data_IF_218484459676
#
_entry.id   IF_218484459676
#
_cell.length_a   1.000
_cell.length_b   1.000
_cell.length_c   1.000
_cell.angle_alpha   90.00
_cell.angle_beta   90.00
_cell.angle_gamma   90.00
#
_symmetry.space_group_name_H-M   'P 1'
#
loop_
_entity.id
_entity.type
_entity.pdbx_description
1 polymer ?
#
# COMPACT_ATOMS: atom_id res chain seq x y z
N UNK A 1 -49.87 46.57 -51.97
CA UNK A 1 -48.95 47.18 -51.09
C UNK A 1 -49.44 46.38 -49.56
N UNK A 2 -48.35 45.08 -49.76
CA UNK A 2 -47.10 45.39 -48.66
C UNK A 2 -48.05 45.42 -47.63
N UNK A 3 -47.04 44.50 -46.57
CA UNK A 3 -47.47 44.36 -45.03
C UNK A 3 -48.01 43.37 -44.05
N UNK A 4 -47.98 42.11 -44.07
CA UNK A 4 -48.01 41.74 -42.90
C UNK A 4 -47.53 40.06 -42.60
N UNK A 5 -46.25 39.65 -42.69
CA UNK A 5 -45.70 38.61 -42.57
C UNK A 5 -44.89 38.70 -41.26
N UNK A 6 -44.74 38.15 -40.40
CA UNK A 6 -44.22 37.77 -38.90
C UNK A 6 -44.99 37.27 -37.50
N UNK A 7 -44.80 36.13 -37.17
CA UNK A 7 -44.88 35.77 -35.98
C UNK A 7 -45.92 34.53 -36.09
N UNK A 8 -45.42 33.25 -36.91
CA UNK A 8 -46.52 32.22 -36.32
C UNK A 8 -45.48 30.93 -36.63
N UNK A 9 -44.32 30.87 -36.34
CA UNK A 9 -44.23 29.82 -36.36
C UNK A 9 -42.10 29.60 -35.91
N UNK A 10 -42.73 29.24 -34.27
CA UNK A 10 -41.77 29.23 -33.13
C UNK A 10 -42.53 28.80 -32.11
N UNK A 11 -43.56 27.50 -32.34
CA UNK A 11 -44.51 26.76 -31.01
C UNK A 11 -44.98 25.28 -31.19
N UNK A 12 -43.51 25.02 -32.29
CA UNK A 12 -43.80 23.43 -32.43
C UNK A 12 -42.29 22.63 -32.14
N UNK A 13 -41.74 22.77 -31.52
CA UNK A 13 -40.48 21.73 -30.71
C UNK A 13 -40.10 22.15 -29.63
N UNK A 14 -41.01 21.90 -28.35
CA UNK A 14 -40.63 21.79 -27.07
C UNK A 14 -41.22 21.06 -26.00
N UNK A 15 -41.43 20.35 -26.66
CA UNK A 15 -42.21 18.77 -25.52
C UNK A 15 -41.82 17.30 -26.08
N UNK A 16 -40.68 17.23 -26.27
CA UNK A 16 -39.83 15.98 -26.23
C UNK A 16 -39.68 15.21 -25.06
N UNK A 17 -39.27 14.46 -24.07
CA UNK A 17 -39.32 13.93 -22.78
C UNK A 17 -38.11 14.13 -22.23
N UNK A 18 -38.36 15.31 -21.50
CA UNK A 18 -36.85 15.26 -20.13
C UNK A 18 -36.98 13.80 -20.24
N UNK A 19 -37.02 12.81 -20.18
CA UNK A 19 -36.27 11.18 -19.83
C UNK A 19 -35.12 12.10 -18.46
N UNK A 20 -35.72 12.35 -17.32
CA UNK A 20 -35.09 12.21 -16.20
C UNK A 20 -34.23 10.90 -15.90
N UNK A 21 -33.21 10.76 -16.56
CA UNK A 21 -32.14 9.59 -16.21
C UNK A 21 -31.47 10.45 -14.62
N UNK A 22 -32.33 10.71 -13.75
CA UNK A 22 -31.31 10.54 -12.41
C UNK A 22 -30.94 9.40 -12.17
N UNK A 23 -29.59 9.31 -12.29
CA UNK A 23 -28.77 8.52 -12.12
C UNK A 23 -28.57 9.49 -10.63
N UNK A 24 -29.03 8.93 -9.39
CA UNK A 24 -29.38 8.89 -8.47
C UNK A 24 -27.63 9.44 -7.98
N UNK A 25 -27.21 10.76 -7.76
CA UNK A 25 -26.37 11.12 -7.24
C UNK A 25 -25.81 10.54 -5.17
N UNK A 26 -26.39 9.96 -5.18
CA UNK A 26 -26.41 9.11 -3.69
C UNK A 26 -25.17 8.50 -3.51
N UNK A 27 -23.85 9.80 -3.08
CA UNK A 27 -23.02 8.85 -2.46
C UNK A 27 -23.11 7.36 -2.13
N UNK A 28 -22.33 6.58 -2.20
CA UNK A 28 -22.27 5.05 -1.23
C UNK A 28 -22.24 5.38 0.11
N UNK A 29 -22.95 5.05 1.00
CA UNK A 29 -23.23 5.24 2.47
C UNK A 29 -21.87 3.95 2.74
N UNK A 30 -20.89 4.26 3.18
CA UNK A 30 -19.67 3.37 3.75
C UNK A 30 -20.06 2.69 4.69
N UNK A 31 -20.59 3.29 6.27
CA UNK A 31 -20.75 2.72 6.75
C UNK A 31 -22.12 1.30 7.20
N UNK A 32 -22.34 1.26 5.74
CA UNK A 32 -23.09 -0.06 5.04
C UNK A 32 -22.74 -0.98 4.45
N UNK A 33 -21.44 0.07 4.04
CA UNK A 33 -20.88 -1.31 3.29
C UNK A 33 -20.40 -2.94 3.77
N UNK A 34 -20.78 -4.04 3.14
CA UNK A 34 -20.63 -5.15 4.00
C UNK A 34 -20.32 -5.99 2.75
N UNK A 35 -19.76 -5.86 1.40
CA UNK A 35 -19.35 -6.40 0.40
C UNK A 35 -18.94 -5.55 -0.85
N UNK A 36 -18.25 -6.29 -1.75
CA UNK A 36 -17.55 -5.50 -3.33
C UNK A 36 -19.23 -4.77 -3.91
N UNK A 37 -20.19 -5.70 -3.80
CA UNK A 37 -21.45 -4.84 -4.23
C UNK A 37 -22.25 -3.56 -3.97
N UNK A 38 -21.62 -3.54 -2.57
CA UNK A 38 -22.40 -2.21 -1.97
C UNK A 38 -21.54 -1.01 -2.36
N UNK A 39 -20.15 -1.12 -2.85
CA UNK A 39 -19.55 -0.62 -2.86
C UNK A 39 -19.99 0.42 -4.41
N UNK A 40 -20.77 -0.25 -4.98
CA UNK A 40 -21.29 -0.04 -6.34
C UNK A 40 -21.03 1.31 -7.14
N UNK A 41 -20.57 1.87 -7.93
CA UNK A 41 -20.89 3.14 -8.09
C UNK A 41 -19.77 4.04 -7.70
N UNK A 42 -19.15 3.47 -6.28
CA UNK A 42 -18.65 4.23 -5.59
C UNK A 42 -17.03 5.20 -5.77
N UNK A 43 -16.25 6.22 -5.45
CA UNK A 43 -15.01 6.90 -6.21
C UNK A 43 -13.59 6.03 -5.27
N UNK A 44 -13.63 4.83 -5.64
CA UNK A 44 -12.43 4.40 -4.47
C UNK A 44 -11.18 4.41 -5.64
N UNK A 45 -10.20 5.03 -5.13
CA UNK A 45 -8.96 4.89 -5.39
C UNK A 45 -7.65 3.61 -5.14
N UNK A 46 -7.10 3.72 -5.59
CA UNK A 46 -5.40 2.54 -5.31
C UNK A 46 -4.23 3.43 -5.65
N UNK A 47 -3.05 2.63 -5.26
CA UNK A 47 -2.17 2.98 -5.74
C UNK A 47 -1.78 2.46 -6.91
N UNK A 48 -0.76 3.50 -7.99
CA UNK A 48 -0.66 2.67 -9.19
C UNK A 48 0.42 2.19 -8.91
N UNK A 49 0.77 1.52 -10.34
CA UNK A 49 1.35 0.43 -10.06
C UNK A 49 1.39 -0.66 -9.27
N UNK A 50 0.37 -1.00 -8.70
CA UNK A 50 0.27 -2.14 -7.79
C UNK A 50 -1.31 -3.01 -7.90
N UNK A 51 -1.44 -4.29 -7.46
CA UNK A 51 -2.41 -4.96 -7.39
C UNK A 51 -3.80 -4.33 -7.10
N UNK A 52 -3.84 -3.15 -5.98
CA UNK A 52 -4.57 -2.48 -5.59
C UNK A 52 -5.46 -1.59 -6.49
N UNK A 53 -5.30 -1.62 -7.97
CA UNK A 53 -5.79 -0.78 -9.29
C UNK A 53 -6.74 -2.14 -9.63
N UNK A 54 -6.26 -3.19 -10.03
CA UNK A 54 -6.68 -4.61 -10.35
C UNK A 54 -8.11 -5.12 -9.31
N UNK A 55 -7.60 -5.06 -7.75
CA UNK A 55 -8.55 -5.05 -6.52
C UNK A 55 -9.79 -4.05 -6.90
N UNK A 56 -9.48 -2.88 -6.88
CA UNK A 56 -10.31 -1.56 -7.15
C UNK A 56 -11.21 -1.52 -8.42
N UNK A 57 -10.64 -2.19 -9.63
CA UNK A 57 -11.30 -2.59 -10.68
C UNK A 57 -12.38 -3.21 -10.60
N UNK A 58 -12.09 -4.50 -9.43
CA UNK A 58 -13.30 -5.45 -9.60
C UNK A 58 -14.81 -4.80 -8.68
N UNK A 59 -14.49 -3.68 -8.17
CA UNK A 59 -16.00 -3.02 -7.79
C UNK A 59 -16.79 -2.75 -8.86
N UNK A 60 -18.19 -2.97 -9.09
CA UNK A 60 -19.44 -2.57 -9.51
C UNK A 60 -19.06 -0.94 -9.96
N UNK A 61 -19.15 -1.28 -11.68
CA UNK A 61 -19.60 0.36 -11.73
C UNK A 61 -18.71 1.45 -11.25
N UNK A 62 -17.27 0.95 -10.60
CA UNK A 62 -16.81 2.29 -10.17
C UNK A 62 -16.60 3.31 -10.36
N UNK A 63 -15.94 4.19 -9.91
CA UNK A 63 -15.45 5.46 -10.32
C UNK A 63 -13.59 5.57 -9.68
N UNK A 64 -13.05 4.41 -10.30
CA UNK A 64 -11.96 4.47 -9.95
C UNK A 64 -10.67 5.26 -10.66
N UNK A 65 -9.68 6.10 -9.55
CA UNK A 65 -8.41 6.82 -9.93
C UNK A 65 -7.23 6.38 -8.96
N UNK A 66 -6.44 6.88 -9.73
CA UNK A 66 -5.02 6.32 -9.39
C UNK A 66 -4.14 7.71 -8.43
N UNK A 67 -3.56 6.87 -7.35
CA UNK A 67 -2.60 8.20 -6.97
C UNK A 67 -0.95 7.38 -6.68
N UNK A 68 0.04 8.06 -6.85
CA UNK A 68 1.48 7.58 -6.57
C UNK A 68 2.06 6.78 -5.32
N UNK A 69 1.30 7.44 -4.17
CA UNK A 69 1.81 7.10 -2.79
C UNK A 69 0.52 6.88 -1.97
N UNK A 70 0.62 6.50 -1.03
CA UNK A 70 -0.39 6.00 0.48
C UNK A 70 -0.77 7.50 0.94
N UNK A 71 0.44 8.29 1.01
CA UNK A 71 0.16 9.73 1.38
C UNK A 71 -1.00 10.53 0.97
N UNK A 72 -0.80 10.25 -0.48
CA UNK A 72 -1.70 11.35 -1.57
C UNK A 72 -3.10 10.30 -1.06
N UNK A 73 -3.50 9.06 -1.71
CA UNK A 73 -4.76 8.59 -0.76
C UNK A 73 -5.41 9.02 0.62
N UNK A 74 -4.73 8.80 1.99
CA UNK A 74 -5.22 9.78 2.46
C UNK A 74 -5.41 11.15 2.78
N UNK A 75 -4.41 11.48 1.65
CA UNK A 75 -5.09 12.70 1.61
C UNK A 75 -6.67 13.58 0.81
N UNK A 76 -6.55 12.52 -0.48
CA UNK A 76 -7.85 13.13 -0.98
C UNK A 76 -9.15 11.72 -0.47
N UNK A 77 -8.71 11.14 0.44
CA UNK A 77 -10.25 10.45 1.16
C UNK A 77 -10.71 11.45 2.46
N UNK A 78 -9.64 12.51 2.91
CA UNK A 78 -9.86 13.10 3.88
C UNK A 78 -10.30 14.35 3.41
N UNK A 79 -9.85 15.05 2.13
CA UNK A 79 -10.97 16.46 1.84
C UNK A 79 -12.41 15.86 0.96
N UNK A 80 -12.42 14.26 0.90
CA UNK A 80 -13.39 13.80 0.14
C UNK A 80 -13.78 14.24 -1.49
N UNK A 81 -12.39 13.96 -2.34
CA UNK A 81 -12.15 14.23 -3.49
C UNK A 81 -12.49 12.43 -3.61
N UNK A 82 -12.42 11.72 -3.11
CA UNK A 82 -12.74 10.25 -3.00
C UNK A 82 -13.17 9.60 -2.07
N UNK A 83 -14.13 8.84 -2.23
CA UNK A 83 -14.98 7.81 -1.34
C UNK A 83 -14.71 6.96 -0.37
N UNK A 84 -13.06 6.48 -1.03
CA UNK A 84 -12.19 5.11 0.07
C UNK A 84 -11.30 4.75 -0.83
N UNK A 85 -10.58 4.36 -0.30
CA UNK A 85 -9.49 3.62 -1.44
C UNK A 85 -8.62 2.31 -0.79
N UNK A 86 -8.42 1.42 -1.71
CA UNK A 86 -7.72 -0.02 -1.18
C UNK A 86 -6.51 0.04 -0.89
N UNK A 87 -6.39 -0.62 0.37
CA UNK A 87 -5.17 -0.96 0.97
C UNK A 87 -5.55 -1.90 1.90
N UNK A 88 -4.56 -2.42 2.07
CA UNK A 88 -4.45 -3.73 3.80
C UNK A 88 -4.43 -3.06 4.97
N UNK A 89 -5.51 -4.08 5.73
CA UNK A 89 -5.64 -4.27 6.72
C UNK A 89 -4.88 -3.60 7.96
N UNK A 90 -3.78 -4.08 7.91
CA UNK A 90 -2.66 -3.26 8.73
C UNK A 90 -2.69 -1.98 8.46
N UNK A 91 -3.02 -1.34 7.30
CA UNK A 91 -2.15 0.04 6.70
C UNK A 91 -3.85 0.66 7.34
N UNK A 92 -5.21 -0.20 6.99
CA UNK A 92 -6.42 0.34 7.87
C UNK A 92 -6.26 0.38 9.81
N UNK A 93 -5.97 -0.55 9.95
CA UNK A 93 -5.72 -0.26 11.36
C UNK A 93 -4.89 0.70 11.57
N UNK A 94 -3.68 1.14 11.33
CA UNK A 94 -2.76 1.65 11.45
C UNK A 94 -3.63 3.25 11.27
N UNK A 95 -3.96 3.61 10.59
CA UNK A 95 -4.33 4.93 9.61
C UNK A 95 -5.78 5.34 10.44
N UNK A 96 -6.65 4.32 11.10
CA UNK A 96 -7.73 4.70 11.66
C UNK A 96 -7.55 4.34 13.00
N UNK A 97 -6.36 3.89 13.60
CA UNK A 97 -6.54 4.26 15.27
C UNK A 97 -6.02 5.73 15.37
N UNK A 98 -4.84 6.11 14.17
CA UNK A 98 -4.58 8.04 14.35
C UNK A 98 -5.55 8.68 14.46
N UNK A 99 -6.34 8.61 13.47
CA UNK A 99 -7.62 9.25 13.24
C UNK A 99 -8.87 8.70 12.91
N UNK A 100 -9.67 8.88 14.02
CA UNK A 100 -10.69 8.67 14.52
C UNK A 100 -12.13 9.10 13.55
N UNK A 101 -11.70 9.88 13.04
CA UNK A 101 -12.51 10.32 11.28
C UNK A 101 -12.61 9.23 10.12
N UNK A 102 -11.46 8.58 9.91
CA UNK A 102 -11.18 7.56 9.42
C UNK A 102 -11.98 6.17 9.86
N UNK A 103 -12.42 5.00 9.07
CA UNK A 103 -13.00 3.76 9.29
C UNK A 103 -12.98 3.02 8.33
N UNK A 104 -12.40 1.47 8.21
CA UNK A 104 -12.54 0.81 7.06
C UNK A 104 -13.62 -0.02 6.96
N UNK A 105 -13.91 -0.81 5.56
CA UNK A 105 -14.95 -1.88 5.52
C UNK A 105 -14.30 -2.81 5.31
N UNK A 106 -14.39 -3.67 6.78
CA UNK A 106 -13.82 -5.46 6.70
C UNK A 106 -14.01 -6.44 5.87
N UNK A 107 -13.56 -6.01 4.64
CA UNK A 107 -13.40 -7.03 3.47
C UNK A 107 -12.45 -7.94 3.58
N UNK A 108 -13.22 -9.38 3.60
CA UNK A 108 -12.08 -10.59 3.24
C UNK A 108 -12.07 -10.87 2.15
N UNK A 109 -10.70 -11.14 1.68
CA UNK A 109 -10.53 -11.94 0.34
C UNK A 109 -10.76 -12.97 0.08
N UNK A 110 -11.26 -13.29 -1.22
CA UNK A 110 -12.28 -14.71 -1.70
C UNK A 110 -13.28 -14.81 -0.80
N UNK A 111 -13.88 -14.06 -0.08
CA UNK A 111 -15.56 -14.13 0.47
C UNK A 111 -16.13 -13.06 0.47
N UNK A 112 -16.29 -11.69 1.64
CA UNK A 112 -17.05 -10.42 0.66
C UNK A 112 -16.32 -9.11 0.18
N UNK A 113 -14.93 -9.41 0.00
CA UNK A 113 -14.19 -9.01 -0.43
C UNK A 113 -13.56 -9.20 -1.90
N UNK A 114 -12.10 -8.53 -1.87
CA UNK A 114 -11.30 -8.90 -3.20
C UNK A 114 -11.29 -10.13 -3.69
N UNK A 115 -11.35 -10.62 -4.93
CA UNK A 115 -10.57 -12.29 -5.48
C UNK A 115 -9.28 -11.79 -5.59
N UNK A 116 -8.11 -12.30 -4.64
CA UNK A 116 -6.76 -12.33 -4.72
C UNK A 116 -6.60 -13.76 -4.79
N UNK A 117 -5.06 -13.58 -5.27
CA UNK A 117 -4.53 -14.78 -4.79
C UNK A 117 -3.22 -14.49 -3.87
N UNK A 118 -2.51 -15.25 -3.29
CA UNK A 118 -1.20 -15.20 -2.20
C UNK A 118 -0.36 -14.11 -3.20
N UNK A 119 -0.36 -14.78 -4.43
CA UNK A 119 0.70 -13.09 -4.79
C UNK A 119 0.48 -12.27 -4.71
N UNK A 120 -0.92 -11.86 -5.09
CA UNK A 120 -1.39 -10.23 -5.35
C UNK A 120 -1.49 -10.13 -4.04
N UNK A 121 -1.61 -10.38 -2.78
CA UNK A 121 -2.00 -9.84 -1.56
C UNK A 121 -0.62 -10.28 -0.52
N UNK A 122 0.84 -11.29 -1.01
CA UNK A 122 1.48 -11.10 -0.56
C UNK A 122 2.33 -10.11 -0.64
N UNK A 123 3.48 -9.89 0.33
CA UNK A 123 4.73 -9.37 0.04
C UNK A 123 5.70 -10.30 0.23
N UNK A 124 6.82 -10.12 -0.86
CA UNK A 124 7.96 -10.79 -0.55
C UNK A 124 9.26 -9.70 -1.18
N UNK A 125 10.42 -10.21 -0.87
CA UNK A 125 11.58 -9.31 -0.89
C UNK A 125 11.86 -9.64 -2.46
N UNK A 126 11.89 -8.81 -3.07
CA UNK A 126 12.33 -9.01 -4.58
C UNK A 126 14.27 -8.95 -4.74
N UNK A 127 14.16 -9.87 -5.45
CA UNK A 127 16.60 -10.02 -6.02
C UNK A 127 16.60 -10.14 -7.50
N UNK A 128 17.56 -9.84 -7.78
CA UNK A 128 18.03 -9.56 -8.66
C UNK A 128 17.57 -10.93 -9.47
N UNK A 129 17.05 -10.96 -11.03
CA UNK A 129 17.29 -12.73 -11.80
C UNK A 129 18.06 -13.26 -11.69
N UNK A 130 18.07 -14.94 -10.81
CA UNK A 130 18.90 -15.48 -10.60
C UNK A 130 20.05 -15.43 -9.65
N UNK A 131 19.48 -14.94 -9.19
CA UNK A 131 19.89 -14.47 -7.97
C UNK A 131 20.24 -15.69 -6.79
N UNK A 132 21.46 -16.16 -6.20
CA UNK A 132 21.69 -17.36 -5.42
C UNK A 132 21.09 -17.31 -4.17
N UNK A 133 20.66 -15.57 -3.71
CA UNK A 133 20.54 -15.03 -2.33
C UNK A 133 19.17 -15.05 -1.68
N UNK A 134 17.96 -15.82 -3.30
CA UNK A 134 16.58 -16.37 -2.78
C UNK A 134 16.98 -17.38 -2.19
N UNK A 135 17.43 -18.33 -2.38
CA UNK A 135 16.66 -19.69 -1.13
C UNK A 135 17.55 -19.39 0.08
N UNK A 136 18.48 -18.77 -0.12
CA UNK A 136 19.27 -18.32 1.68
C UNK A 136 18.05 -17.24 2.49
N UNK A 137 17.65 -16.41 1.89
CA UNK A 137 16.72 -15.67 2.31
C UNK A 137 15.17 -16.03 2.99
N UNK A 138 14.92 -17.19 1.81
CA UNK A 138 13.58 -17.91 2.29
C UNK A 138 14.36 -19.05 3.56
N UNK A 139 15.67 -19.35 3.71
CA UNK A 139 15.91 -20.72 4.94
C UNK A 139 15.83 -18.99 6.06
N UNK A 140 16.22 -17.92 6.16
CA UNK A 140 16.07 -17.23 7.11
C UNK A 140 15.17 -16.60 7.43
N UNK A 141 14.02 -16.65 6.71
CA UNK A 141 12.73 -16.26 6.78
C UNK A 141 11.64 -17.46 7.10
N UNK A 142 12.38 -18.27 6.98
CA UNK A 142 11.43 -19.21 7.71
C UNK A 142 11.64 -19.61 8.78
N UNK A 143 13.01 -19.47 9.31
CA UNK A 143 13.08 -19.04 11.11
C UNK A 143 12.48 -18.06 11.69
N UNK A 144 11.47 -17.61 11.03
CA UNK A 144 10.90 -16.25 11.85
C UNK A 144 9.13 -16.79 12.07
N UNK A 145 9.37 -17.36 13.54
CA UNK A 145 7.88 -18.36 13.61
C UNK A 145 6.43 -17.11 13.21
N UNK A 146 4.86 -17.44 12.82
CA UNK A 146 4.03 -16.92 12.69
C UNK A 146 3.65 -16.07 13.66
N UNK A 147 3.62 -16.32 14.92
CA UNK A 147 3.10 -15.38 15.88
C UNK A 147 4.29 -14.08 16.08
N UNK A 148 5.33 -14.30 15.83
CA UNK A 148 6.64 -13.46 16.01
C UNK A 148 5.93 -12.28 14.87
N UNK A 149 5.15 -12.64 13.65
CA UNK A 149 5.35 -12.37 12.73
C UNK A 149 4.50 -11.56 12.82
N UNK A 150 2.90 -11.61 13.46
CA UNK A 150 1.62 -11.33 14.17
C UNK A 150 2.13 -9.80 14.91
N UNK A 151 2.78 -10.78 15.79
CA UNK A 151 3.45 -9.96 17.10
C UNK A 151 4.01 -8.53 17.05
N UNK A 152 4.73 -8.68 15.54
CA UNK A 152 6.10 -7.27 15.35
C UNK A 152 4.62 -6.84 14.10
N UNK A 153 3.75 -6.73 13.27
CA UNK A 153 2.90 -6.22 12.49
C UNK A 153 2.07 -5.29 13.83
N UNK A 154 1.70 -6.51 14.67
CA UNK A 154 0.80 -5.48 16.14
C UNK A 154 1.29 -3.91 16.19
N UNK A 155 2.86 -4.62 16.80
CA UNK A 155 3.84 -3.24 17.42
C UNK A 155 3.88 -2.33 16.26
N UNK A 156 4.32 -2.59 15.22
CA UNK A 156 4.30 -1.92 13.78
C UNK A 156 3.25 -0.49 13.89
N UNK A 157 1.97 -1.10 13.75
CA UNK A 157 1.05 -0.92 14.00
C UNK A 157 0.46 0.38 15.12
N UNK A 158 0.90 -0.04 16.17
CA UNK A 158 0.57 0.84 17.60
C UNK A 158 2.00 2.06 17.68
N UNK A 159 3.36 1.47 16.76
CA UNK A 159 4.21 2.48 17.02
C UNK A 159 3.69 3.58 15.98
N UNK A 160 3.19 3.19 14.58
CA UNK A 160 2.70 3.97 13.71
C UNK A 160 1.60 4.80 14.70
N UNK A 161 0.89 4.34 14.96
CA UNK A 161 -0.36 5.16 16.06
C UNK A 161 0.31 5.87 16.99
N UNK A 162 1.69 6.13 17.56
CA UNK A 162 2.38 6.95 18.06
C UNK A 162 2.35 6.23 19.79
N UNK A 163 1.92 5.04 19.95
CA UNK A 163 2.25 4.29 21.27
C UNK A 163 3.57 3.87 21.63
N UNK A 164 3.98 3.73 22.79
CA UNK A 164 5.10 3.13 23.45
C UNK A 164 5.50 1.74 22.89
N UNK A 165 6.20 1.31 22.12
CA UNK A 165 6.85 0.13 21.98
C UNK A 165 8.41 0.19 22.37
N UNK A 166 8.66 -0.81 23.93
CA UNK A 166 10.28 -0.90 24.02
C UNK A 166 10.91 -1.72 23.64
N UNK A 167 10.56 -3.26 23.16
CA UNK A 167 11.22 -4.35 22.54
C UNK A 167 10.56 -4.46 21.64
N UNK A 168 10.98 -5.05 20.79
CA UNK A 168 10.70 -5.95 19.18
C UNK A 168 10.56 -7.56 19.61
N UNK A 169 9.03 -7.61 19.10
CA UNK A 169 9.01 -9.36 19.06
C UNK A 169 9.99 -10.16 17.97
N UNK A 170 10.39 -9.15 17.27
CA UNK A 170 11.41 -9.63 16.52
C UNK A 170 12.77 -8.89 16.61
N UNK A 171 13.86 -10.04 16.96
CA UNK A 171 15.58 -9.46 18.00
C UNK A 171 16.28 -10.22 16.66
N UNK A 172 17.33 -9.95 16.39
CA UNK A 172 18.63 -10.62 16.42
C UNK A 172 20.05 -9.66 16.39
N UNK A 173 20.76 -10.44 16.52
CA UNK A 173 22.21 -9.84 16.97
C UNK A 173 22.96 -9.09 16.14
N UNK A 174 23.17 -7.95 15.82
CA UNK A 174 24.44 -7.20 15.21
C UNK A 174 25.58 -8.09 15.09
N UNK A 175 26.11 -8.65 13.68
CA UNK A 175 26.93 -9.04 13.38
C UNK A 175 28.53 -8.53 14.16
N UNK A 176 29.07 -9.19 14.96
CA UNK A 176 30.42 -8.34 15.32
C UNK A 176 31.49 -8.21 14.36
N UNK A 177 31.66 -8.68 13.28
CA UNK A 177 32.26 -8.84 12.53
C UNK A 177 31.25 -8.41 11.17
N UNK A 178 31.01 -7.13 10.40
CA UNK A 178 30.00 -7.77 9.03
C UNK A 178 30.81 -7.39 7.95
N UNK A 179 30.54 -8.33 7.07
CA UNK A 179 31.26 -8.98 6.29
C UNK A 179 30.70 -7.90 4.47
N UNK A 180 30.07 -7.40 4.84
CA UNK A 180 29.33 -6.44 3.76
C UNK A 180 28.33 -5.16 4.51
N UNK A 181 27.57 -4.84 3.39
CA UNK A 181 26.42 -3.90 3.25
C UNK A 181 25.35 -4.36 2.00
N UNK A 182 24.27 -4.74 3.22
CA UNK A 182 23.20 -5.22 2.50
C UNK A 182 21.89 -4.15 2.26
N UNK A 183 22.26 -3.49 1.03
CA UNK A 183 21.53 -2.72 0.77
C UNK A 183 20.08 -2.53 0.05
N UNK A 184 18.91 -1.99 1.54
CA UNK A 184 17.46 -2.80 1.09
C UNK A 184 16.97 -1.06 0.34
N UNK A 185 15.75 -1.30 -0.69
CA UNK A 185 15.50 -0.41 -1.05
C UNK A 185 14.13 -0.22 -0.34
N UNK A 186 13.49 0.23 -0.29
CA UNK A 186 11.94 0.56 -0.25
C UNK A 186 11.12 2.35 -0.17
N UNK A 187 10.45 2.35 -0.11
CA UNK A 187 9.43 3.30 -0.30
C UNK A 187 9.92 4.63 1.02
N UNK A 188 9.67 3.85 2.00
CA UNK A 188 10.37 4.95 3.18
C UNK A 188 8.97 5.96 3.37
N UNK A 189 7.33 5.50 2.84
CA UNK A 189 6.39 6.18 3.07
C UNK A 189 4.93 5.69 2.87
N UNK A 190 5.17 3.94 3.65
CA UNK A 190 3.79 3.20 3.27
C UNK A 190 3.93 2.39 4.76
N UNK A 191 3.06 3.29 5.15
CA UNK A 191 2.65 2.82 6.83
C UNK A 191 1.56 1.49 6.79
N UNK A 192 1.73 0.55 7.96
CA UNK A 192 3.02 0.21 8.89
C UNK A 192 4.08 -0.63 8.29
N UNK A 193 4.52 -0.42 6.86
CA UNK A 193 5.13 -1.67 6.53
C UNK A 193 6.48 -0.74 6.20
N UNK A 194 6.76 0.50 5.62
CA UNK A 194 8.03 1.16 6.10
C UNK A 194 7.49 3.01 5.75
N UNK A 195 7.84 3.46 6.74
CA UNK A 195 7.83 5.07 6.64
C UNK A 195 8.93 5.53 7.34
N UNK A 196 8.79 6.99 6.81
CA UNK A 196 9.96 7.87 7.18
C UNK A 196 9.48 8.46 8.79
N UNK A 197 10.74 8.50 9.80
CA UNK A 197 10.78 9.54 10.84
C UNK A 197 11.50 10.81 10.77
N UNK A 198 11.64 11.89 11.13
CA UNK A 198 12.39 12.91 11.25
C UNK A 198 13.21 13.47 12.26
N UNK A 199 13.51 12.00 13.06
CA UNK A 199 14.27 11.66 14.09
C UNK A 199 14.51 10.01 14.32
N UNK A 200 15.11 9.98 15.08
CA UNK A 200 15.11 8.27 15.43
C UNK A 200 14.16 8.43 17.01
N UNK A 201 12.89 8.08 16.79
CA UNK A 201 11.95 8.21 18.18
C UNK A 201 11.44 6.99 18.66
N UNK A 202 11.27 5.85 17.68
CA UNK A 202 10.68 4.96 18.25
C UNK A 202 12.00 3.46 18.09
N UNK A 203 11.56 2.85 18.56
CA UNK A 203 12.43 1.16 18.65
C UNK A 203 11.84 0.60 16.95
N UNK A 204 13.88 -0.17 16.41
CA UNK A 204 14.20 -0.53 15.51
C UNK A 204 13.94 0.61 14.63
N UNK A 205 13.92 1.58 14.28
CA UNK A 205 14.49 2.52 13.67
C UNK A 205 15.97 2.67 13.20
N UNK A 206 15.83 2.53 11.71
CA UNK A 206 17.12 2.52 10.87
C UNK A 206 17.35 3.98 10.29
N UNK A 207 18.62 4.74 10.07
CA UNK A 207 18.95 5.50 9.18
C UNK A 207 19.30 5.63 7.14
N UNK A 208 18.20 6.45 6.79
CA UNK A 208 18.11 6.57 5.54
C UNK A 208 19.32 7.26 4.88
N UNK A 209 19.66 6.38 4.04
CA UNK A 209 20.75 7.03 3.49
C UNK A 209 20.71 7.27 2.06
N UNK A 210 21.37 8.88 1.56
CA UNK A 210 21.09 9.19 0.04
C UNK A 210 20.90 11.04 0.53
N UNK A 211 21.67 11.67 -0.41
CA UNK A 211 21.41 12.86 -0.35
C UNK A 211 20.06 13.51 -0.04
N UNK A 212 20.13 14.51 0.82
CA UNK A 212 18.82 15.59 1.94
C UNK A 212 18.25 13.67 2.69
N UNK A 213 18.81 13.32 2.96
CA UNK A 213 18.23 11.93 3.72
C UNK A 213 18.84 12.16 5.40
N UNK A 214 19.57 13.15 5.32
CA UNK A 214 20.65 13.54 7.13
C UNK A 214 19.18 13.64 8.28
N UNK A 215 19.44 13.23 9.34
CA UNK A 215 18.17 12.84 10.28
C UNK A 215 17.24 12.52 9.99
N UNK A 216 17.02 11.70 8.66
CA UNK A 216 15.92 10.51 8.68
C UNK A 216 15.89 9.35 8.78
N UNK A 217 14.94 8.79 9.36
CA UNK A 217 15.00 7.24 9.76
C UNK A 217 13.88 6.50 9.43
N UNK A 218 13.94 5.05 8.77
CA UNK A 218 12.67 4.33 8.08
C UNK A 218 12.47 3.34 9.64
N UNK A 219 11.31 3.60 9.89
CA UNK A 219 10.99 2.26 10.55
C UNK A 219 9.55 1.74 9.95
N UNK A 220 9.19 0.23 10.37
CA UNK A 220 8.20 -0.33 10.08
C UNK A 220 8.87 -2.01 10.04
N UNK A 221 7.59 -2.94 9.97
CA UNK A 221 7.45 -4.13 9.46
C UNK A 221 8.98 -4.69 8.17
N UNK A 222 8.41 -4.10 7.15
CA UNK A 222 9.91 -4.36 6.37
C UNK A 222 11.07 -3.80 6.58
N UNK A 223 11.39 -2.56 7.86
CA UNK A 223 12.20 -2.15 8.13
C UNK A 223 13.22 -3.52 8.65
N UNK A 224 12.22 -3.98 9.98
CA UNK A 224 12.59 -4.66 10.94
C UNK A 224 13.07 -6.32 10.01
N UNK A 225 12.17 -6.94 8.83
CA UNK A 225 12.59 -7.91 8.29
C UNK A 225 14.04 -7.82 7.69
N UNK A 226 14.06 -6.35 7.07
CA UNK A 226 15.56 -6.25 6.31
C UNK A 226 16.55 -6.09 7.43
N UNK A 227 16.39 -5.96 8.41
CA UNK A 227 17.43 -5.67 9.23
C UNK A 227 17.93 -7.24 10.04
N UNK A 228 17.03 -8.27 10.04
CA UNK A 228 17.08 -9.49 10.83
C UNK A 228 17.52 -10.15 9.25
N UNK A 229 17.70 -10.11 7.92
CA UNK A 229 17.92 -10.71 7.04
C UNK A 229 19.21 -10.17 7.18
N UNK A 230 19.83 -8.96 7.03
CA UNK A 230 21.05 -7.99 7.35
C UNK A 230 22.15 -8.59 8.35
N UNK A 231 21.51 -8.53 9.58
CA UNK A 231 22.06 -9.53 10.60
C UNK A 231 22.35 -11.28 10.59
N UNK A 232 21.64 -11.94 9.86
CA UNK A 232 21.12 -13.26 9.53
C UNK A 232 22.41 -13.92 8.72
N UNK A 233 22.45 -12.59 7.26
CA UNK A 233 23.61 -12.46 6.44
C UNK A 233 25.09 -11.65 6.73
N UNK A 234 25.17 -11.44 8.08
CA UNK A 234 26.75 -11.14 8.74
C UNK A 234 26.79 -10.28 8.14
N UNK A 235 25.97 -8.92 7.53
CA UNK A 235 25.84 -8.34 7.03
C UNK A 235 24.99 -6.60 8.18
N UNK A 236 25.76 -5.12 7.61
CA UNK A 236 25.24 -3.89 8.00
C UNK A 236 23.60 -3.51 7.26
N UNK A 237 23.07 -3.17 7.64
CA UNK A 237 21.57 -2.98 7.05
C UNK A 237 22.13 -1.31 6.51
N UNK A 238 21.54 -1.12 5.15
CA UNK A 238 21.59 0.20 4.83
C UNK A 238 20.62 0.40 4.01
N UNK A 239 19.41 1.04 3.89
CA UNK A 239 18.03 1.49 3.54
C UNK A 239 18.32 2.72 2.64
N UNK A 240 18.01 2.72 1.31
CA UNK A 240 18.00 3.43 0.47
C UNK A 240 16.40 3.55 0.18
N UNK A 241 15.91 4.93 -0.11
CA UNK A 241 14.69 5.56 0.06
C UNK A 241 14.40 5.51 -1.52
N UNK A 242 13.07 5.38 -2.26
CA UNK A 242 13.14 5.14 -3.59
C UNK A 242 11.47 5.40 -4.29
N UNK A 243 11.60 6.25 -5.02
CA UNK A 243 9.83 6.35 -5.47
C UNK A 243 9.09 4.69 -6.11
N UNK A 244 8.35 4.50 -5.81
CA UNK A 244 7.39 3.12 -6.35
C UNK A 244 8.10 2.82 -7.51
N UNK A 245 7.67 3.63 -8.66
CA UNK A 245 8.21 2.73 -10.08
C UNK A 245 9.72 2.69 -10.05
N UNK A 246 10.47 3.41 -9.09
CA UNK A 246 11.97 3.37 -9.50
C UNK A 246 12.56 1.78 -8.64
N UNK A 247 11.97 1.19 -7.38
CA UNK A 247 12.55 0.44 -7.11
C UNK A 247 13.25 -0.96 -8.24
N UNK A 248 12.23 -1.60 -8.23
CA UNK A 248 12.84 -2.44 -9.91
C UNK A 248 13.94 -1.95 -10.57
N UNK A 249 13.94 -0.71 -11.37
CA UNK A 249 15.52 -0.65 -11.73
C UNK A 249 16.25 -0.06 -10.91
N UNK A 250 16.51 0.40 -9.82
CA UNK A 250 16.98 0.81 -8.99
C UNK A 250 18.04 -0.71 -8.27
N UNK A 251 17.26 -1.84 -8.20
CA UNK A 251 17.73 -3.15 -8.26
C UNK A 251 18.30 -3.85 -9.52
N UNK A 252 17.98 -3.51 -10.86
CA UNK A 252 18.22 -3.69 -12.32
C UNK A 252 19.69 -3.65 -12.42
N UNK A 253 19.85 -2.02 -11.92
CA UNK A 253 20.99 -1.00 -12.01
C UNK A 253 22.34 -1.39 -10.98
N UNK A 254 21.83 -2.48 -10.05
CA UNK A 254 22.79 -3.18 -9.27
C UNK A 254 23.00 -1.81 -7.90
N UNK A 255 22.36 -0.90 -7.78
CA UNK A 255 22.66 0.40 -7.07
C UNK A 255 21.60 -0.26 -5.61
N UNK A 256 21.15 -1.38 -5.33
CA UNK A 256 20.56 -1.50 -3.99
C UNK A 256 21.01 -3.41 -4.40
N UNK A 257 20.69 -4.15 -3.16
CA UNK A 257 20.67 -5.57 -3.02
C UNK A 257 19.60 -6.30 -3.28
N UNK A 258 18.54 -5.30 -2.53
CA UNK A 258 17.23 -6.39 -2.54
C UNK A 258 16.11 -4.75 -2.69
N UNK A 259 14.80 -5.52 -2.80
CA UNK A 259 13.82 -4.44 -2.30
C UNK A 259 13.10 -5.29 -1.32
N UNK A 260 12.46 -4.37 -0.28
CA UNK A 260 11.66 -4.80 0.61
C UNK A 260 11.02 -3.73 1.14
N UNK A 261 9.92 -3.43 0.71
CA UNK A 261 8.99 -2.42 0.26
C UNK A 261 7.30 -2.95 0.18
N UNK A 262 7.23 -4.04 0.76
CA UNK A 262 5.67 -4.25 0.89
C UNK A 262 4.87 -4.94 -0.79
N UNK A 263 6.06 -4.88 -1.39
CA UNK A 263 6.04 -5.82 -2.93
C UNK A 263 5.45 -7.27 -2.60
N UNK A 264 4.02 -7.03 -3.73
CA UNK A 264 3.77 -8.47 -3.73
C UNK A 264 4.46 -9.12 -4.90
N UNK A 265 4.57 -10.37 -5.46
CA UNK A 265 5.54 -11.20 -6.52
C UNK A 265 4.30 -11.50 -7.29
N UNK A 266 3.94 -9.99 -8.04
CA UNK A 266 3.12 -10.90 -9.23
C UNK A 266 4.22 -10.66 -10.45
N UNK A 267 3.06 -11.79 -11.54
CA UNK A 267 3.61 -12.82 -12.56
C UNK A 267 4.30 -11.44 -13.42
N UNK A 268 3.91 -9.97 -13.31
CA UNK A 268 4.28 -9.01 -13.89
C UNK A 268 5.78 -8.90 -13.54
N UNK A 269 6.01 -8.83 -12.27
CA UNK A 269 7.36 -8.41 -11.98
C UNK A 269 8.27 -9.72 -11.43
N UNK A 270 7.80 -10.53 -11.53
CA UNK A 270 8.77 -12.26 -11.81
C UNK A 270 9.22 -12.42 -12.84
N UNK A 271 8.70 -11.32 -14.30
CA UNK A 271 9.64 -11.34 -15.33
C UNK A 271 10.42 -10.62 -15.11
N UNK A 272 10.49 -9.89 -14.45
CA UNK A 272 11.34 -8.86 -14.12
C UNK A 272 12.34 -8.99 -13.16
N UNK A 273 12.47 -9.81 -11.90
CA UNK A 273 12.86 -9.87 -10.71
C UNK A 273 12.61 -11.03 -9.97
N UNK A 274 13.48 -11.69 -9.52
CA UNK A 274 13.17 -12.91 -8.52
C UNK A 274 12.50 -12.29 -7.25
N UNK A 275 11.67 -13.40 -6.76
CA UNK A 275 11.12 -13.46 -5.41
C UNK A 275 11.59 -14.68 -4.10
N UNK A 276 11.42 -13.87 -3.25
CA UNK A 276 11.22 -15.40 -1.95
C UNK A 276 10.04 -15.87 -1.53
N UNK A 277 10.10 -16.25 -0.99
CA UNK A 277 8.52 -17.15 -0.36
C UNK A 277 7.54 -15.78 0.49
N UNK A 278 6.73 -15.98 0.32
CA UNK A 278 6.09 -14.29 1.09
C UNK A 278 6.15 -14.66 2.19
N UNK A 279 6.51 -13.58 2.86
CA UNK A 279 6.76 -13.01 4.29
C UNK A 279 5.78 -12.43 4.71
N UNK A 280 4.40 -12.04 4.80
CA UNK A 280 3.28 -11.29 5.31
C UNK A 280 2.10 -11.80 3.91
N UNK A 281 0.90 -11.88 4.54
CA UNK A 281 -0.39 -12.05 3.69
C UNK A 281 -0.99 -11.11 4.49
N UNK A 282 -2.33 -10.37 3.87
CA UNK A 282 -3.36 -9.76 4.03
C UNK A 282 -4.28 -9.74 3.16
N UNK A 283 -5.35 -9.44 4.10
CA UNK A 283 -7.19 -9.04 3.57
C UNK A 283 -6.76 -7.37 3.11
N UNK A 284 -7.05 -7.19 1.78
CA UNK A 284 -7.54 -6.08 1.31
C UNK A 284 -8.91 -5.49 1.61
N UNK A 285 -9.02 -4.22 2.35
CA UNK A 285 -9.89 -3.42 2.86
C UNK A 285 -10.20 -2.02 1.82
N UNK A 286 -11.12 -1.35 2.15
CA UNK A 286 -11.55 0.12 1.61
C UNK A 286 -11.67 0.97 2.90
N UNK A 287 -10.84 1.82 2.99
CA UNK A 287 -10.44 3.09 4.23
C UNK A 287 -11.39 4.22 3.40
N UNK A 288 -12.09 4.75 4.18
CA UNK A 288 -12.69 5.77 4.11
C UNK A 288 -12.89 6.76 5.39
N UNK A 289 -13.25 7.72 5.11
CA UNK A 289 -13.85 8.75 6.28
C UNK A 289 -15.30 9.33 6.50
N UNK A 290 -15.45 9.09 7.50
CA UNK A 290 -16.86 8.60 8.36
C UNK A 290 -18.04 9.92 8.30
#
# INVERSE_FOLDING_TARGET
MRRIVSVLLSLILAVTALSACGASNTKVDMTKVNSLTDLKGAKIAAQAGTFHVDAMNQIPEVKGSTYPEFADLLTAVKSGAIDGYVAEEPTAFAVCHKDNTLDYVPLKNNDTGFVATAADVGIAVGLITGSEQVAKINDILATIPAETRSALMEQMVAICAGETVTELALTSEAPANPTGVFRVAMECAYEPYNWTETEKKSVGAVAITGEGKDGLYANGYDVQIAQYIANKLGMTLEICSYEWDSLIPALQSGNVDAIIAGMSPTAEREEQIDFTDVYYESNLVVIYKK
#
